data_IF_025646230168
#
_entry.id   IF_025646230168
#
_cell.length_a   1.000
_cell.length_b   1.000
_cell.length_c   1.000
_cell.angle_alpha   90.00
_cell.angle_beta   90.00
_cell.angle_gamma   90.00
#
_symmetry.space_group_name_H-M   'P 1'
#
loop_
_entity.id
_entity.type
_entity.pdbx_description
1 polymer ?
#
# COMPACT_ATOMS: atom_id res chain seq x y z
N UNK A 1 24.80 15.75 -2.74
CA UNK A 1 23.28 16.46 -3.15
C UNK A 1 22.36 16.36 -2.26
N UNK A 2 21.90 17.33 -1.78
CA UNK A 2 20.91 17.67 -0.63
C UNK A 2 19.97 17.15 -0.52
N UNK A 3 19.16 16.11 0.59
CA UNK A 3 17.87 15.67 0.43
C UNK A 3 16.93 16.84 0.26
N UNK A 4 16.73 17.10 -1.46
CA UNK A 4 15.52 18.20 -1.48
C UNK A 4 14.17 16.88 -1.86
N UNK A 5 13.28 17.85 -1.49
CA UNK A 5 11.96 17.71 -1.59
C UNK A 5 11.37 17.41 -3.39
N UNK A 6 10.74 16.51 -4.00
CA UNK A 6 10.61 16.36 -4.93
C UNK A 6 9.13 17.69 -5.47
N UNK A 7 9.03 18.12 -4.50
CA UNK A 7 7.71 19.31 -4.91
C UNK A 7 8.48 20.36 -4.98
N UNK A 8 8.98 20.52 -4.32
CA UNK A 8 10.26 21.67 -3.93
C UNK A 8 11.23 22.07 -5.05
N UNK A 9 11.74 20.98 -5.79
CA UNK A 9 12.14 21.10 -6.90
C UNK A 9 11.36 21.12 -8.14
N UNK A 10 10.04 21.03 -8.19
CA UNK A 10 9.11 21.07 -8.90
C UNK A 10 9.05 22.44 -9.36
N UNK A 11 8.83 23.19 -8.33
CA UNK A 11 8.45 24.74 -7.57
C UNK A 11 9.46 25.52 -8.52
N UNK A 12 11.03 25.11 -7.87
CA UNK A 12 12.03 25.93 -8.35
C UNK A 12 12.06 25.83 -9.68
N UNK A 13 11.65 24.43 -10.53
CA UNK A 13 11.95 24.32 -11.93
C UNK A 13 10.78 24.96 -12.57
N UNK A 14 9.49 25.82 -11.94
CA UNK A 14 8.52 26.40 -12.55
C UNK A 14 8.41 27.77 -12.31
N UNK A 15 9.45 28.06 -11.35
CA UNK A 15 10.03 29.78 -11.49
C UNK A 15 11.28 30.06 -12.29
N UNK A 16 11.43 29.18 -12.59
CA UNK A 16 13.31 29.27 -13.46
C UNK A 16 13.11 29.69 -14.54
N UNK A 17 11.96 29.89 -15.29
CA UNK A 17 11.61 30.66 -16.37
C UNK A 17 12.31 30.28 -18.06
N UNK A 18 12.37 28.83 -17.53
CA UNK A 18 12.85 27.98 -19.22
C UNK A 18 11.72 27.76 -20.09
N UNK A 19 11.83 27.39 -21.22
CA UNK A 19 10.65 27.51 -22.03
C UNK A 19 10.58 25.87 -22.01
N UNK A 20 9.44 25.08 -21.78
CA UNK A 20 9.07 24.59 -21.96
C UNK A 20 8.77 23.39 -23.09
N UNK A 21 10.02 23.26 -23.60
CA UNK A 21 10.69 22.50 -25.26
C UNK A 21 9.64 20.50 -24.89
N UNK A 22 10.12 19.95 -23.44
CA UNK A 22 9.83 19.01 -23.19
C UNK A 22 8.12 18.41 -22.93
N UNK A 23 7.81 17.20 -22.89
CA UNK A 23 6.74 16.69 -22.52
C UNK A 23 5.81 17.09 -21.16
N UNK A 24 4.85 17.10 -21.02
CA UNK A 24 3.80 17.02 -21.57
C UNK A 24 3.00 18.20 -22.44
N UNK A 25 2.36 17.94 -23.09
CA UNK A 25 2.05 18.85 -24.48
C UNK A 25 1.06 20.10 -23.67
N UNK A 26 0.60 20.20 -22.40
CA UNK A 26 0.31 21.13 -22.19
C UNK A 26 1.41 22.24 -21.79
N UNK A 27 2.59 22.24 -21.58
CA UNK A 27 3.60 23.11 -21.91
C UNK A 27 3.50 24.47 -20.80
N UNK A 28 3.22 24.01 -19.42
CA UNK A 28 2.90 24.60 -18.00
C UNK A 28 1.93 25.52 -18.09
N UNK A 29 1.30 25.92 -18.96
CA UNK A 29 0.20 26.43 -19.30
C UNK A 29 -0.85 26.34 -18.08
N UNK A 30 -1.18 26.94 -17.21
CA UNK A 30 -2.34 27.03 -16.37
C UNK A 30 -3.47 27.31 -16.56
N UNK A 31 -4.13 27.43 -17.97
CA UNK A 31 -5.15 27.74 -18.35
C UNK A 31 -5.68 26.65 -18.72
N UNK A 32 -4.96 25.19 -18.70
CA UNK A 32 -5.95 23.75 -18.84
C UNK A 32 -5.22 23.27 -17.66
N UNK A 33 -5.17 23.06 -16.66
CA UNK A 33 -4.73 22.88 -15.15
C UNK A 33 -4.03 23.80 -14.18
N UNK A 34 -4.71 24.37 -13.12
CA UNK A 34 -3.57 24.98 -11.95
C UNK A 34 -2.06 23.67 -11.87
N UNK A 35 -1.97 22.89 -11.80
CA UNK A 35 -1.27 21.97 -11.48
C UNK A 35 -0.03 21.96 -12.92
N UNK A 36 -0.68 22.43 -14.02
CA UNK A 36 0.39 22.42 -15.04
C UNK A 36 1.70 23.17 -15.23
N UNK A 37 2.63 24.14 -14.22
CA UNK A 37 3.43 24.41 -13.84
C UNK A 37 4.15 23.24 -13.32
N UNK A 38 3.86 22.13 -12.69
CA UNK A 38 4.48 21.36 -11.55
C UNK A 38 4.27 19.94 -12.38
N UNK A 39 3.74 19.66 -14.11
CA UNK A 39 3.27 18.86 -14.76
C UNK A 39 4.70 18.49 -15.72
N UNK A 40 5.40 17.66 -14.99
CA UNK A 40 6.80 17.36 -16.07
C UNK A 40 6.84 16.11 -16.73
N UNK A 41 7.78 15.66 -17.25
CA UNK A 41 8.36 14.11 -17.67
C UNK A 41 10.16 14.11 -16.83
N UNK A 42 10.21 12.71 -17.65
CA UNK A 42 11.72 12.80 -16.62
C UNK A 42 12.82 13.26 -17.87
N UNK A 43 13.19 14.83 -17.49
CA UNK A 43 13.71 15.87 -17.51
C UNK A 43 15.30 15.73 -16.90
N UNK A 44 16.11 15.99 -17.25
CA UNK A 44 17.46 16.37 -16.77
C UNK A 44 17.32 16.89 -15.78
N UNK A 45 17.98 16.06 -14.55
CA UNK A 45 18.14 16.61 -12.91
C UNK A 45 16.66 16.21 -12.27
N UNK A 46 15.99 15.49 -12.77
CA UNK A 46 14.69 14.91 -12.54
C UNK A 46 14.65 13.47 -12.32
N UNK A 47 15.18 12.89 -12.17
CA UNK A 47 15.42 11.01 -11.99
C UNK A 47 14.56 10.25 -13.36
N UNK A 48 14.45 9.08 -12.93
CA UNK A 48 13.73 8.45 -13.70
C UNK A 48 12.73 7.36 -13.10
N UNK A 49 11.43 7.47 -12.71
CA UNK A 49 10.92 6.36 -11.87
C UNK A 49 11.71 4.72 -12.22
N UNK A 50 11.41 4.49 -13.36
CA UNK A 50 11.64 2.97 -13.94
C UNK A 50 13.71 2.64 -13.81
N UNK A 51 13.99 3.57 -13.36
CA UNK A 51 15.73 3.53 -13.18
C UNK A 51 16.17 4.57 -12.09
N UNK A 52 15.25 4.68 -11.22
CA UNK A 52 15.88 6.19 -9.62
C UNK A 52 17.03 5.38 -9.98
N UNK A 53 18.22 6.25 -9.48
CA UNK A 53 18.99 6.79 -8.87
C UNK A 53 19.52 8.43 -8.13
N UNK A 54 18.33 9.08 -8.23
CA UNK A 54 18.46 10.38 -7.45
C UNK A 54 17.26 10.50 -6.25
N UNK A 55 16.34 11.66 -7.10
CA UNK A 55 15.39 12.54 -5.91
C UNK A 55 14.30 11.11 -6.09
N UNK A 56 14.21 10.73 -6.66
CA UNK A 56 12.80 9.41 -7.18
C UNK A 56 13.26 8.09 -5.86
N UNK A 57 14.61 7.87 -6.14
CA UNK A 57 15.08 6.48 -5.71
C UNK A 57 15.30 7.14 -3.85
N UNK A 58 15.87 8.29 -3.42
CA UNK A 58 15.57 9.25 -2.15
C UNK A 58 14.46 8.98 -1.42
N UNK A 59 12.95 9.24 -2.21
CA UNK A 59 12.14 8.91 -1.64
C UNK A 59 11.61 7.83 -1.93
N UNK A 60 12.22 6.78 -2.32
CA UNK A 60 11.81 5.11 -2.03
C UNK A 60 12.48 4.70 -0.53
N UNK A 61 13.70 5.46 -0.46
CA UNK A 61 14.46 4.86 0.22
C UNK A 61 13.91 5.40 1.34
N UNK A 62 13.42 6.68 1.79
CA UNK A 62 12.77 6.95 2.94
C UNK A 62 11.96 6.09 3.72
N UNK A 63 10.54 6.09 2.17
CA UNK A 63 9.35 5.37 2.35
C UNK A 63 9.94 4.07 2.89
N UNK A 64 10.83 3.00 2.54
CA UNK A 64 11.41 1.98 2.61
C UNK A 64 12.08 2.16 4.47
N UNK A 65 12.69 3.30 4.74
CA UNK A 65 13.02 3.62 5.97
C UNK A 65 12.25 3.53 7.13
N UNK A 66 10.91 4.26 6.92
CA UNK A 66 10.15 4.80 7.57
C UNK A 66 9.08 3.41 8.05
N UNK A 67 8.91 2.60 6.70
CA UNK A 67 8.05 1.96 7.14
C UNK A 67 8.87 0.44 7.53
N UNK A 68 10.13 0.36 8.03
CA UNK A 68 10.80 -0.59 8.21
C UNK A 68 10.91 -1.82 6.98
N UNK A 69 11.03 -1.49 5.51
CA UNK A 69 11.09 -1.98 4.74
C UNK A 69 12.34 -2.15 3.87
N UNK A 70 13.21 -3.68 3.55
CA UNK A 70 14.33 -3.55 2.62
C UNK A 70 14.25 -3.03 1.34
N UNK A 71 12.91 -3.20 0.76
CA UNK A 71 12.80 -1.78 -0.29
C UNK A 71 11.25 -1.68 -0.55
N UNK A 72 11.33 -0.24 -0.82
CA UNK A 72 9.79 0.04 -1.42
C UNK A 72 9.89 0.93 -2.85
N UNK A 73 8.81 0.97 -3.48
CA UNK A 73 8.74 0.85 -4.69
C UNK A 73 7.22 1.79 -4.50
N UNK A 74 7.31 2.97 -5.53
CA UNK A 74 6.35 4.08 -5.48
C UNK A 74 5.49 3.44 -6.50
N UNK A 75 3.88 3.49 -6.36
CA UNK A 75 2.80 3.57 -7.11
C UNK A 75 2.43 4.45 -7.85
N UNK A 76 2.24 5.24 -9.00
CA UNK A 76 1.25 6.06 -9.63
C UNK A 76 -0.01 5.29 -10.56
N UNK A 77 0.06 4.24 -9.70
CA UNK A 77 -1.36 3.12 -10.85
C UNK A 77 -2.09 2.59 -10.17
N UNK A 78 -2.01 3.56 -8.71
CA UNK A 78 -2.65 2.82 -7.62
C UNK A 78 -1.89 1.18 -6.75
N UNK A 79 -2.94 1.06 -5.72
CA UNK A 79 -2.51 -0.49 -5.08
C UNK A 79 -2.99 -1.59 -6.18
N UNK A 80 -3.60 -1.07 -7.43
CA UNK A 80 -4.01 -2.28 -8.08
C UNK A 80 -2.51 -2.34 -8.94
N UNK A 81 -2.00 -1.60 -8.95
CA UNK A 81 -0.77 -1.91 -10.47
C UNK A 81 0.09 -2.41 -9.00
N UNK A 82 0.34 -2.81 -7.30
CA UNK A 82 1.04 -2.56 -6.77
C UNK A 82 0.36 -4.89 -6.52
N UNK A 83 -0.70 -4.69 -6.23
CA UNK A 83 -1.44 -6.30 -6.21
C UNK A 83 -0.75 -6.95 -7.48
N UNK A 84 -1.36 -6.56 -8.69
CA UNK A 84 -0.83 -7.24 -9.86
C UNK A 84 0.67 -7.58 -9.90
N UNK A 85 1.60 -6.69 -9.61
CA UNK A 85 3.20 -6.86 -9.58
C UNK A 85 3.49 -7.76 -8.27
N UNK A 86 2.67 -7.78 -7.52
CA UNK A 86 3.30 -8.75 -6.23
C UNK A 86 2.87 -10.19 -6.80
N UNK A 87 1.79 -10.37 -6.92
CA UNK A 87 1.12 -11.55 -7.76
C UNK A 87 1.77 -11.97 -8.64
N UNK A 88 2.22 -11.44 -9.75
CA UNK A 88 2.86 -12.20 -10.79
C UNK A 88 4.22 -12.28 -10.06
N UNK A 89 4.87 -11.74 -9.36
CA UNK A 89 5.99 -11.32 -9.10
C UNK A 89 7.21 -12.69 -8.92
N UNK A 90 6.08 -12.54 -7.10
CA UNK A 90 5.83 -13.79 -6.23
C UNK A 90 5.23 -15.28 -6.89
N UNK A 91 4.86 -15.48 -7.82
CA UNK A 91 4.20 -16.71 -8.77
C UNK A 91 5.06 -16.89 -10.11
N UNK A 92 5.06 -18.42 -10.77
CA UNK A 92 4.90 -18.65 -12.37
C UNK A 92 3.46 -18.73 -12.27
N UNK A 93 3.33 -18.36 -13.77
CA UNK A 93 2.03 -18.74 -14.73
C UNK A 93 1.76 -19.91 -14.50
N UNK A 94 0.34 -20.08 -13.77
CA UNK A 94 -0.36 -21.04 -13.85
C UNK A 94 -0.09 -21.94 -12.66
N UNK A 95 0.42 -21.44 -11.92
CA UNK A 95 0.95 -21.91 -10.88
C UNK A 95 -0.13 -21.98 -9.50
N UNK A 96 -0.44 -22.55 -8.42
CA UNK A 96 -1.25 -22.37 -7.30
C UNK A 96 -1.09 -21.73 -6.22
N UNK A 97 -2.09 -20.15 -6.17
CA UNK A 97 -2.30 -19.94 -4.85
C UNK A 97 -3.05 -19.52 -4.22
N UNK A 98 -2.84 -19.13 -2.90
CA UNK A 98 -3.90 -19.00 -1.98
C UNK A 98 -4.50 -17.67 -1.94
N UNK A 99 -5.41 -17.48 -1.55
CA UNK A 99 -6.71 -16.43 -1.77
C UNK A 99 -7.32 -16.07 -0.71
N UNK A 100 -6.88 -15.43 -0.08
CA UNK A 100 -8.38 -14.55 0.53
C UNK A 100 -9.55 -14.26 -0.06
N UNK A 101 -10.82 -14.79 0.47
CA UNK A 101 -12.15 -14.80 -0.95
C UNK A 101 -12.81 -13.29 -0.38
N UNK A 102 -12.55 -12.58 0.43
CA UNK A 102 -13.10 -11.32 1.03
C UNK A 102 -11.75 -10.02 -0.37
N UNK A 103 -10.72 -10.53 -1.28
CA UNK A 103 -9.96 -9.55 -1.58
C UNK A 103 -10.55 -8.72 -2.40
N UNK A 104 -9.72 -7.74 -2.51
CA UNK A 104 -10.17 -6.91 -3.57
C UNK A 104 -10.33 -7.27 -5.51
N UNK A 105 -10.82 -6.64 -6.55
CA UNK A 105 -10.77 -7.20 -7.64
C UNK A 105 -9.86 -7.36 -8.17
N UNK A 106 -8.90 -6.31 -8.00
CA UNK A 106 -7.39 -5.97 -8.32
C UNK A 106 -6.49 -7.73 -8.47
N UNK A 107 -6.73 -8.68 -7.08
CA UNK A 107 -6.66 -9.98 -7.19
C UNK A 107 -6.85 -10.59 -8.27
N UNK A 108 -8.13 -10.57 -8.30
CA UNK A 108 -8.96 -11.03 -8.93
C UNK A 108 -8.13 -11.18 -10.90
N UNK A 109 -8.11 -9.75 -10.88
CA UNK A 109 -7.35 -9.21 -12.51
C UNK A 109 -6.31 -9.96 -12.92
N UNK A 110 -5.17 -10.45 -11.42
CA UNK A 110 -3.75 -10.93 -11.34
C UNK A 110 -3.90 -12.80 -11.40
N UNK A 111 -4.97 -12.87 -11.13
CA UNK A 111 -5.37 -14.38 -11.04
C UNK A 111 -5.38 -14.86 -12.59
N UNK A 112 -6.21 -13.93 -13.62
CA UNK A 112 -6.71 -14.00 -14.65
C UNK A 112 -5.77 -14.29 -15.64
N UNK A 113 -4.95 -12.65 -15.70
CA UNK A 113 -3.48 -12.36 -16.48
C UNK A 113 -2.49 -13.57 -15.86
N UNK A 114 -1.83 -13.95 -15.17
CA UNK A 114 -1.12 -15.03 -14.95
C UNK A 114 -1.54 -16.47 -15.40
N UNK A 115 -2.92 -16.41 -15.38
CA UNK A 115 -3.56 -18.29 -15.06
C UNK A 115 -3.23 -18.64 -14.08
N UNK A 116 -3.60 -17.85 -13.02
CA UNK A 116 -3.21 -18.87 -11.42
C UNK A 116 -4.32 -19.98 -11.34
N UNK A 117 -4.11 -20.97 -10.58
CA UNK A 117 -4.98 -21.66 -9.97
C UNK A 117 -4.70 -21.19 -8.48
N UNK A 118 -6.34 -20.84 -8.34
CA UNK A 118 -6.50 -19.97 -6.77
C UNK A 118 -7.18 -20.78 -5.89
N UNK A 119 -6.56 -21.34 -4.74
CA UNK A 119 -7.14 -21.97 -3.53
C UNK A 119 -7.94 -20.38 -2.66
N UNK A 120 -9.23 -20.90 -2.24
CA UNK A 120 -9.71 -20.04 -1.60
C UNK A 120 -9.93 -19.69 -0.09
N UNK A 121 -9.04 -18.90 1.07
CA UNK A 121 -9.76 -19.17 1.88
C UNK A 121 -10.91 -18.28 2.57
N UNK A 122 -11.89 -18.80 2.93
CA UNK A 122 -13.07 -18.29 3.20
C UNK A 122 -13.21 -17.46 4.81
N UNK A 123 -13.07 -16.33 4.78
CA UNK A 123 -13.55 -15.45 6.22
C UNK A 123 -14.64 -16.03 6.77
N UNK A 124 -14.87 -16.20 8.09
CA UNK A 124 -15.98 -16.03 8.92
C UNK A 124 -16.10 -15.12 8.96
N UNK A 125 -17.80 -15.34 8.96
CA UNK A 125 -18.48 -13.92 9.29
C UNK A 125 -18.83 -13.88 11.00
N UNK A 126 -19.07 -12.64 11.36
CA UNK A 126 -19.75 -12.46 12.79
C UNK A 126 -21.34 -13.03 12.59
N UNK A 127 -22.29 -13.44 12.89
CA UNK A 127 -23.23 -13.92 12.92
C UNK A 127 -23.99 -12.51 13.75
N UNK A 128 -23.35 -11.69 14.58
CA UNK A 128 -24.11 -10.32 15.08
C UNK A 128 -23.96 -9.16 14.03
N UNK A 129 -22.89 -8.54 13.47
CA UNK A 129 -22.68 -8.04 12.50
C UNK A 129 -22.86 -8.13 10.95
N UNK A 130 -22.80 -9.10 10.58
CA UNK A 130 -22.87 -9.85 9.27
C UNK A 130 -21.13 -9.40 8.66
N UNK A 131 -20.30 -8.81 9.26
CA UNK A 131 -18.36 -8.53 8.75
C UNK A 131 -18.07 -9.54 8.59
N UNK A 132 -16.74 -9.55 8.04
CA UNK A 132 -16.01 -10.57 7.62
C UNK A 132 -14.84 -10.38 9.03
N UNK A 133 -14.84 -11.83 9.90
CA UNK A 133 -13.67 -11.83 10.68
C UNK A 133 -12.37 -11.53 9.79
N UNK A 134 -11.03 -11.07 10.65
CA UNK A 134 -9.85 -11.69 10.24
C UNK A 134 -9.60 -12.71 9.96
N UNK A 135 -8.25 -13.40 8.86
CA UNK A 135 -8.03 -14.47 8.62
C UNK A 135 -6.94 -15.42 10.05
N UNK A 136 -7.41 -16.64 10.82
CA UNK A 136 -6.55 -17.08 11.33
C UNK A 136 -5.37 -17.84 11.01
N UNK A 137 -4.51 -18.07 11.72
CA UNK A 137 -3.42 -19.18 11.24
C UNK A 137 -4.23 -20.51 11.07
N UNK A 138 -5.42 -20.58 11.68
CA UNK A 138 -5.91 -22.39 11.87
C UNK A 138 -6.44 -22.30 10.25
N UNK A 139 -6.65 -21.31 9.31
CA UNK A 139 -7.82 -21.42 8.45
C UNK A 139 -6.49 -21.51 7.54
N UNK A 140 -5.62 -20.45 7.53
CA UNK A 140 -4.29 -20.88 6.66
C UNK A 140 -3.41 -22.29 6.86
N UNK A 141 -3.59 -22.69 7.47
CA UNK A 141 -2.71 -24.00 7.54
C UNK A 141 -3.84 -25.38 7.32
N UNK A 142 -4.92 -25.13 7.40
CA UNK A 142 -5.73 -26.00 6.80
C UNK A 142 -5.73 -25.87 5.51
N UNK A 143 -5.82 -24.77 4.66
CA UNK A 143 -5.62 -24.26 3.71
C UNK A 143 -3.97 -25.03 2.71
N UNK A 144 -3.06 -24.29 3.54
CA UNK A 144 -1.49 -24.68 3.02
C UNK A 144 -1.38 -26.27 2.99
N UNK A 145 -1.67 -26.70 4.30
CA UNK A 145 -1.93 -28.66 4.57
C UNK A 145 -2.35 -29.44 3.17
N UNK A 146 -3.16 -28.88 2.14
CA UNK A 146 -4.42 -29.59 1.50
C UNK A 146 -3.76 -28.93 0.41
N UNK A 147 -2.72 -28.05 0.07
CA UNK A 147 -2.15 -27.17 -0.88
C UNK A 147 -0.49 -27.18 -1.06
N UNK A 148 0.26 -28.09 -0.73
CA UNK A 148 1.67 -28.04 -0.59
C UNK A 148 2.83 -27.30 -1.30
N UNK A 149 1.80 -27.28 -2.31
CA UNK A 149 2.23 -27.00 -4.07
C UNK A 149 2.22 -24.98 -4.04
N UNK A 150 1.48 -24.55 -3.32
CA UNK A 150 1.06 -23.62 -3.80
C UNK A 150 2.46 -22.61 -2.94
N UNK A 151 2.50 -21.53 -4.17
CA UNK A 151 3.53 -20.28 -4.86
C UNK A 151 3.86 -19.42 -3.64
N UNK A 152 2.57 -18.94 -3.23
CA UNK A 152 2.37 -17.68 -2.18
C UNK A 152 0.80 -17.96 -2.05
N UNK A 153 0.90 -17.24 -0.70
CA UNK A 153 -0.34 -16.62 -0.09
C UNK A 153 -0.41 -14.95 0.08
N UNK A 154 -2.16 -14.59 -0.40
CA UNK A 154 -2.35 -13.73 -0.32
C UNK A 154 -3.52 -13.29 0.48
N UNK A 155 -3.69 -11.78 0.94
CA UNK A 155 -4.53 -11.94 2.39
C UNK A 155 -4.52 -10.38 2.23
N UNK A 156 -6.12 -9.70 3.00
CA UNK A 156 -6.54 -8.40 2.83
C UNK A 156 -6.51 -8.10 4.52
N UNK A 157 -5.99 -7.14 4.96
CA UNK A 157 -5.29 -7.08 6.39
C UNK A 157 -4.72 -6.18 6.59
N UNK A 158 -5.79 -4.89 7.05
CA UNK A 158 -7.01 -4.63 7.67
C UNK A 158 -8.07 -4.71 6.07
N UNK A 159 -9.19 -5.77 6.47
CA UNK A 159 -10.77 -6.05 5.85
C UNK A 159 -11.48 -4.19 5.36
N UNK A 160 -12.06 -4.63 4.81
CA UNK A 160 -12.47 -2.98 4.21
C UNK A 160 -13.25 -2.33 5.73
N UNK A 161 -13.92 -3.21 6.36
CA UNK A 161 -14.79 -2.87 7.63
C UNK A 161 -13.76 -2.83 8.68
N UNK A 162 -12.51 -2.87 8.80
CA UNK A 162 -11.12 -2.03 9.60
C UNK A 162 -10.91 -3.36 10.31
N UNK A 163 -11.31 -4.99 10.07
CA UNK A 163 -11.06 -6.15 10.73
C UNK A 163 -8.86 -6.88 10.22
N UNK A 164 -8.37 -7.24 11.83
CA UNK A 164 -7.21 -7.82 11.19
C UNK A 164 -7.21 -9.07 11.24
N UNK A 165 -6.07 -10.00 10.20
CA UNK A 165 -5.50 -11.15 10.56
C UNK A 165 -4.98 -10.94 11.46
N UNK A 166 -4.28 -12.52 11.61
CA UNK A 166 -3.04 -12.89 12.33
C UNK A 166 -1.76 -12.97 11.57
N UNK A 167 -1.57 -11.59 11.20
CA UNK A 167 -0.61 -11.68 10.12
C UNK A 167 1.24 -12.10 10.36
N UNK A 168 1.23 -11.52 11.83
CA UNK A 168 2.90 -12.23 12.28
C UNK A 168 2.55 -13.81 12.64
N UNK A 169 1.69 -14.35 13.25
CA UNK A 169 1.49 -16.09 13.20
C UNK A 169 1.51 -16.36 11.97
N UNK A 170 0.60 -16.16 11.08
CA UNK A 170 0.91 -16.61 9.26
C UNK A 170 1.53 -16.48 8.70
N UNK A 171 2.99 -14.94 8.50
CA UNK A 171 4.25 -15.50 8.33
C UNK A 171 4.96 -15.81 8.66
N UNK A 172 4.96 -16.25 10.02
CA UNK A 172 5.85 -17.36 10.62
C UNK A 172 5.61 -18.59 9.83
N UNK A 173 3.92 -19.20 9.93
CA UNK A 173 4.24 -20.47 9.70
C UNK A 173 4.25 -20.36 7.97
N UNK A 174 3.79 -19.59 7.16
CA UNK A 174 4.30 -19.74 5.85
C UNK A 174 5.97 -20.05 5.37
N UNK A 175 6.58 -19.11 6.11
CA UNK A 175 7.95 -18.94 6.41
C UNK A 175 8.85 -20.51 6.92
N UNK A 176 8.24 -21.38 8.25
CA UNK A 176 8.54 -22.47 8.11
C UNK A 176 8.20 -23.48 6.20
N UNK A 177 7.39 -23.02 5.81
CA UNK A 177 7.05 -24.12 4.29
C UNK A 177 7.70 -23.53 3.12
N UNK A 178 8.25 -22.20 3.85
CA UNK A 178 9.27 -21.31 2.17
C UNK A 178 7.92 -21.11 1.18
N UNK A 179 7.11 -20.70 1.57
CA UNK A 179 6.05 -19.70 1.42
C UNK A 179 6.00 -18.45 1.28
N UNK A 180 5.96 -17.45 0.28
CA UNK A 180 5.67 -15.96 0.88
C UNK A 180 4.46 -15.35 0.83
N UNK A 181 4.26 -14.54 1.88
CA UNK A 181 3.11 -13.76 2.26
C UNK A 181 2.91 -12.48 1.65
N UNK A 182 1.74 -12.23 0.90
CA UNK A 182 1.42 -10.98 0.27
C UNK A 182 0.28 -10.53 1.17
N UNK A 183 0.54 -9.35 1.78
CA UNK A 183 -0.31 -8.65 2.32
C UNK A 183 -1.04 -7.42 1.49
N UNK A 184 -2.54 -7.04 1.42
CA UNK A 184 -3.11 -5.96 0.58
C UNK A 184 -3.32 -5.44 1.49
N UNK A 185 -2.56 -4.82 2.57
CA UNK A 185 -2.84 -3.49 3.54
C UNK A 185 -3.18 -1.97 3.11
N UNK A 186 -4.08 -1.87 1.98
CA UNK A 186 -4.81 -0.91 1.11
C UNK A 186 -5.28 -0.08 2.82
N UNK A 187 -6.05 -0.62 3.63
CA UNK A 187 -6.44 0.82 4.71
C UNK A 187 -5.76 0.42 5.63
N UNK A 188 -4.66 0.19 5.80
CA UNK A 188 -3.54 -0.03 7.12
C UNK A 188 -2.07 0.73 6.88
N UNK A 189 -2.22 1.95 5.72
CA UNK A 189 -0.89 2.38 5.56
C UNK A 189 0.00 3.63 6.68
N UNK A 190 -1.34 3.63 7.68
CA UNK A 190 -1.14 4.42 8.75
C UNK A 190 -0.24 3.65 10.59
N UNK A 191 -0.24 2.34 10.26
CA UNK A 191 -0.12 1.11 11.38
C UNK A 191 1.28 1.39 11.57
N UNK A 192 2.72 1.56 10.44
CA UNK A 192 3.56 1.65 11.31
C UNK A 192 3.95 2.80 12.18
N UNK A 193 3.03 4.23 11.75
CA UNK A 193 3.43 5.48 12.88
C UNK A 193 2.63 5.36 14.54
N UNK A 194 2.28 4.36 14.60
CA UNK A 194 2.05 4.46 16.43
C UNK A 194 1.59 2.69 17.03
N UNK A 195 2.40 3.16 17.53
CA UNK A 195 1.90 1.67 18.90
C UNK A 195 1.02 1.61 19.29
N UNK A 196 -0.64 2.59 19.38
CA UNK A 196 -1.74 2.62 19.43
C UNK A 196 -2.21 1.82 18.29
N UNK A 197 -2.31 1.90 16.89
CA UNK A 197 -2.54 1.18 15.83
C UNK A 197 -2.46 -0.56 16.15
N UNK A 198 -2.87 -1.22 15.64
CA UNK A 198 -2.35 -2.48 14.80
C UNK A 198 -0.67 -2.82 14.31
N UNK A 199 -0.55 -3.68 14.95
CA UNK A 199 0.61 -3.97 13.71
C UNK A 199 0.90 -3.86 12.44
N UNK A 200 1.95 -3.29 11.81
CA UNK A 200 1.59 -3.01 10.34
C UNK A 200 2.24 -4.41 9.79
N UNK A 201 1.75 -4.77 8.58
CA UNK A 201 2.04 -6.30 8.20
C UNK A 201 3.83 -6.55 7.82
N UNK A 202 4.26 -5.24 7.55
CA UNK A 202 5.49 -5.15 7.73
C UNK A 202 6.12 -5.04 8.32
N UNK A 203 6.13 -5.09 9.53
CA UNK A 203 6.54 -5.70 11.12
C UNK A 203 6.24 -6.51 11.55
N UNK A 204 5.29 -7.12 10.90
CA UNK A 204 4.74 -8.59 11.08
C UNK A 204 4.90 -9.89 10.56
N UNK A 205 5.85 -9.48 9.51
CA UNK A 205 7.11 -10.20 8.69
C UNK A 205 6.03 -10.56 7.50
N UNK A 206 5.64 -10.08 6.87
CA UNK A 206 4.50 -9.73 5.52
C UNK A 206 6.13 -9.63 4.44
N UNK A 207 6.01 -10.36 3.14
CA UNK A 207 7.13 -10.60 2.21
C UNK A 207 7.05 -9.21 1.29
N UNK A 208 6.00 -9.04 0.86
CA UNK A 208 5.24 -8.28 0.13
C UNK A 208 4.56 -7.29 0.91
N UNK A 209 4.05 -6.24 0.92
CA UNK A 209 2.76 -5.30 1.57
C UNK A 209 2.71 -3.81 0.48
N UNK A 210 1.11 -3.93 0.05
CA UNK A 210 0.49 -2.96 -0.37
C UNK A 210 0.09 -2.08 0.47
N UNK A 211 0.39 -0.96 0.58
CA UNK A 211 -0.28 0.49 1.19
C UNK A 211 -0.58 1.47 0.21
N UNK A 212 -2.29 1.57 0.41
CA UNK A 212 -3.10 2.68 -0.38
C UNK A 212 -2.75 4.01 0.45
N UNK A 213 -2.07 5.18 0.37
CA UNK A 213 -1.31 5.78 1.26
C UNK A 213 -2.38 7.32 0.97
N UNK A 214 -3.18 7.13 -0.12
CA UNK A 214 -4.15 8.17 -0.42
C UNK A 214 -5.15 7.83 0.73
N UNK A 215 -5.99 6.51 0.88
CA UNK A 215 -6.80 6.54 2.05
C UNK A 215 -7.03 6.78 3.16
N UNK A 216 -5.47 6.68 3.89
CA UNK A 216 -5.11 6.90 5.45
C UNK A 216 -4.44 7.75 5.68
N UNK A 217 -3.70 8.53 4.69
CA UNK A 217 -2.10 9.29 5.16
C UNK A 217 -2.54 10.32 4.25
N UNK A 218 -2.05 11.81 4.19
CA UNK A 218 -1.90 13.03 3.42
C UNK A 218 -1.51 13.13 2.31
N UNK A 219 -1.83 12.27 1.26
CA UNK A 219 -1.46 11.90 -0.42
C UNK A 219 -2.49 11.72 -1.47
N UNK A 220 -2.61 12.81 -2.12
CA UNK A 220 -3.32 12.71 -3.42
C UNK A 220 -3.61 11.17 -4.04
N UNK A 221 -4.83 11.34 -4.36
CA UNK A 221 -5.53 9.84 -4.88
C UNK A 221 -4.80 9.19 -5.87
N UNK A 222 -4.64 8.00 -5.69
CA UNK A 222 -4.28 6.95 -6.75
C UNK A 222 -2.52 6.67 -6.04
N UNK A 223 -2.00 7.52 -5.36
CA UNK A 223 -0.67 7.28 -4.77
C UNK A 223 -0.85 6.20 -3.79
N UNK A 224 0.30 4.73 -3.98
CA UNK A 224 0.68 4.08 -2.82
C UNK A 224 1.58 3.70 -2.64
N UNK A 225 2.45 2.40 -2.07
CA UNK A 225 3.26 1.64 -1.99
C UNK A 225 3.33 0.49 -1.88
N UNK A 226 4.78 -0.27 -2.68
CA UNK A 226 4.52 -1.50 -2.38
C UNK A 226 5.95 -1.63 -1.53
N UNK A 227 5.89 -2.84 -0.93
CA UNK A 227 7.24 -2.83 0.42
C UNK A 227 7.44 -3.96 0.29
N UNK A 228 8.61 -4.61 0.06
CA UNK A 228 9.20 -5.75 -0.03
C UNK A 228 10.39 -6.00 1.09
N UNK A 229 10.18 -7.20 2.10
CA UNK A 229 10.83 -7.57 2.89
C UNK A 229 11.13 -8.81 2.76
N UNK A 230 12.37 -9.22 3.31
CA UNK A 230 13.16 -11.02 3.60
C UNK A 230 13.73 -11.23 2.20
N UNK A 231 13.70 -12.48 2.22
CA UNK A 231 14.03 -13.11 1.07
C UNK A 231 13.33 -14.25 0.31
N UNK A 232 11.89 -14.57 0.77
CA UNK A 232 11.50 -15.90 -0.32
C UNK A 232 10.23 -15.11 -1.00
N UNK A 233 10.73 -13.98 -1.82
CA UNK A 233 10.39 -13.24 -3.05
C UNK A 233 11.72 -13.02 -3.88
N UNK A 234 11.69 -12.87 -5.17
CA UNK A 234 12.67 -12.71 -5.87
C UNK A 234 12.60 -11.08 -6.16
N UNK A 235 13.27 -10.34 -5.95
CA UNK A 235 12.91 -8.63 -5.54
C UNK A 235 12.78 -7.99 -7.47
N UNK A 236 13.73 -9.31 -7.81
CA UNK A 236 13.66 -8.73 -9.45
C UNK A 236 12.60 -8.76 -10.69
N UNK A 237 11.64 -10.17 -9.76
CA UNK A 237 10.64 -10.52 -10.82
C UNK A 237 9.87 -9.56 -10.20
N UNK A 238 9.72 -9.08 -8.96
CA UNK A 238 8.67 -7.81 -8.71
C UNK A 238 8.49 -7.06 -9.17
N UNK A 239 10.13 -5.82 -9.16
CA UNK A 239 10.14 -5.31 -9.82
C UNK A 239 10.00 -5.29 -11.39
N UNK A 240 10.60 -6.44 -11.81
CA UNK A 240 9.96 -6.46 -13.55
C UNK A 240 8.49 -5.84 -13.67
N UNK A 241 7.64 -7.14 -12.77
CA UNK A 241 6.39 -6.41 -13.16
C UNK A 241 5.57 -5.41 -12.52
N UNK A 242 6.39 -4.59 -11.50
CA UNK A 242 5.76 -3.07 -11.29
C UNK A 242 6.23 -2.51 -12.57
N UNK A 243 7.57 -2.51 -13.75
CA UNK A 243 7.94 -1.59 -14.49
C UNK A 243 6.87 -1.93 -15.59
N UNK A 244 5.81 -3.27 -15.85
CA UNK A 244 5.33 -3.57 -16.72
C UNK A 244 3.50 -2.85 -16.21
N UNK A 245 3.58 -3.11 -14.96
CA UNK A 245 2.23 -2.27 -14.22
C UNK A 245 2.21 -1.43 -14.25
N UNK A 246 2.75 -0.24 -14.16
CA UNK A 246 3.41 1.29 -13.73
C UNK A 246 3.63 1.96 -15.42
N UNK A 247 3.32 3.05 -15.44
CA UNK A 247 2.68 4.02 -16.86
C UNK A 247 4.40 3.84 -17.01
N UNK A 248 4.62 4.25 -18.29
CA UNK A 248 5.97 4.77 -18.79
C UNK A 248 6.30 6.49 -18.65
N UNK A 249 4.83 7.09 -18.58
CA UNK A 249 5.51 8.31 -18.10
C UNK A 249 4.56 8.94 -16.94
N UNK A 250 5.35 8.85 -15.60
CA UNK A 250 5.05 8.53 -14.12
C UNK A 250 4.63 10.26 -14.06
N UNK A 251 3.50 10.56 -13.34
CA UNK A 251 2.94 11.72 -12.70
C UNK A 251 3.93 12.39 -11.85
N UNK A 252 4.69 13.10 -12.34
CA UNK A 252 5.92 14.29 -10.75
C UNK A 252 4.82 14.51 -9.83
N UNK A 253 3.50 14.66 -10.13
CA UNK A 253 2.83 15.24 -9.19
C UNK A 253 2.48 14.36 -7.84
N UNK A 254 2.26 13.16 -8.80
CA UNK A 254 1.75 11.81 -7.48
C UNK A 254 3.23 11.47 -6.76
N UNK A 255 4.39 11.60 -8.02
CA UNK A 255 5.53 11.42 -6.70
C UNK A 255 5.53 11.88 -5.69
N UNK A 256 5.67 13.46 -6.01
CA UNK A 256 5.68 14.64 -5.07
C UNK A 256 4.90 14.40 -3.71
N UNK A 257 3.67 13.84 -4.20
CA UNK A 257 2.65 13.53 -2.79
C UNK A 257 3.62 12.86 -1.92
N UNK A 258 3.85 11.84 -3.27
CA UNK A 258 3.89 10.32 -1.72
C UNK A 258 5.49 11.16 -1.20
N UNK A 259 6.31 11.43 -1.82
CA UNK A 259 7.54 12.11 -1.16
C UNK A 259 7.03 12.81 -0.30
N UNK A 260 6.67 14.22 -0.20
CA UNK A 260 5.78 15.04 0.77
C UNK A 260 5.15 14.35 1.99
N UNK A 261 3.76 13.20 1.85
CA UNK A 261 3.68 12.88 2.33
C UNK A 261 4.66 11.99 3.73
N UNK A 262 5.54 11.15 2.98
CA UNK A 262 6.62 10.49 4.01
C UNK A 262 7.29 11.84 4.60
N UNK A 263 7.53 12.64 4.07
CA UNK A 263 8.37 14.10 5.27
C UNK A 263 7.47 14.60 5.93
N UNK A 264 6.02 15.04 5.91
CA UNK A 264 5.05 15.01 6.63
C UNK A 264 5.04 13.86 8.04
N UNK A 265 5.28 13.04 7.84
CA UNK A 265 5.47 11.72 8.78
C UNK A 265 6.62 11.14 9.51
N UNK A 266 7.79 12.00 8.64
CA UNK A 266 9.21 11.76 9.50
C UNK A 266 9.52 12.90 9.87
N UNK A 267 8.69 14.27 10.09
CA UNK A 267 8.94 15.27 10.77
C UNK A 267 7.88 15.51 11.68
N UNK A 268 6.70 15.12 11.83
CA UNK A 268 5.58 15.65 12.58
C UNK A 268 4.27 13.95 12.94
N UNK A 269 4.91 12.42 12.03
CA UNK A 269 4.34 11.72 12.05
C UNK A 269 3.23 11.64 14.03
N UNK A 270 4.63 11.84 15.12
CA UNK A 270 4.04 11.45 16.17
C UNK A 270 2.97 11.68 16.89
N UNK A 271 3.18 13.51 16.84
CA UNK A 271 2.58 14.65 17.19
C UNK A 271 0.81 14.04 16.08
N UNK A 272 1.05 14.02 14.83
CA UNK A 272 -0.20 14.04 14.26
C UNK A 272 -0.81 12.86 14.50
N UNK A 273 -0.44 11.70 14.91
CA UNK A 273 -0.97 10.13 15.35
C UNK A 273 -1.50 10.05 16.54
N UNK A 274 -0.70 11.05 18.08
CA UNK A 274 -1.07 11.46 18.90
C UNK A 274 -2.34 11.83 18.57
N UNK A 275 -2.48 13.42 18.31
CA UNK A 275 -3.75 14.15 18.09
C UNK A 275 -4.99 13.34 17.61
N UNK A 276 -4.47 12.66 16.68
CA UNK A 276 -5.35 11.84 15.71
C UNK A 276 -6.40 10.89 16.70
N UNK A 277 -5.66 9.94 17.29
CA UNK A 277 -5.76 8.64 18.22
C UNK A 277 -6.49 9.41 19.51
N UNK A 278 -6.26 10.62 20.11
CA UNK A 278 -7.19 11.39 21.27
C UNK A 278 -8.31 11.70 20.70
N UNK A 279 -8.58 12.25 19.27
CA UNK A 279 -10.13 12.49 18.96
C UNK A 279 -10.42 11.63 19.05
N UNK A 280 -10.31 10.51 18.16
CA UNK A 280 -10.79 8.88 17.76
C UNK A 280 -11.14 8.26 19.20
N UNK A 281 -10.41 8.22 20.36
CA UNK A 281 -11.24 8.22 21.65
C UNK A 281 -12.22 9.01 22.22
N UNK A 282 -12.19 10.18 21.92
CA UNK A 282 -12.96 10.99 22.81
C UNK A 282 -14.56 10.89 21.60
N UNK A 283 -14.46 10.74 20.15
CA UNK A 283 -15.77 10.49 19.20
C UNK A 283 -15.93 9.06 19.69
N UNK A 284 -15.57 7.82 20.37
CA UNK A 284 -16.03 6.68 20.60
C UNK A 284 -17.00 6.79 21.63
N UNK A 285 -16.24 7.47 22.82
CA UNK A 285 -16.50 7.83 24.01
C UNK A 285 -17.66 8.54 23.94
N UNK A 286 -18.16 9.47 22.94
CA UNK A 286 -19.38 10.05 22.73
C UNK A 286 -20.45 9.91 22.04
N UNK A 287 -19.71 8.42 21.33
CA UNK A 287 -20.90 7.60 20.53
C UNK A 287 -21.43 6.74 21.42
N UNK A 288 -20.56 6.16 22.53
CA UNK A 288 -21.09 4.81 23.21
C UNK A 288 -22.18 5.52 24.29
N UNK A 289 -22.61 6.58 24.30
CA UNK A 289 -23.23 7.27 25.00
C UNK A 289 -24.65 7.28 24.11
N UNK A 290 -24.70 7.40 23.11
CA UNK A 290 -25.84 7.27 22.37
C UNK A 290 -26.82 5.92 21.93
N UNK A 291 -27.97 5.63 22.22
CA UNK A 291 -28.67 4.81 22.40
C UNK A 291 -29.16 4.18 21.51
N UNK A 292 -28.95 5.03 19.91
CA UNK A 292 -29.69 3.80 18.54
C UNK A 292 -27.91 3.92 18.00
N UNK A 293 -26.99 3.77 18.38
CA UNK A 293 -25.43 3.88 18.04
C UNK A 293 -24.97 2.37 18.74
N UNK A 294 -24.89 1.31 17.89
CA UNK A 294 -23.53 -0.01 18.42
C UNK A 294 -22.20 0.75 18.05
N UNK A 295 -20.71 0.45 18.83
CA UNK A 295 -20.33 0.88 18.16
C UNK A 295 -19.36 -0.89 18.30
N UNK A 296 -18.68 -1.25 17.25
CA UNK A 296 -18.19 -2.58 17.14
C UNK A 296 -16.81 -2.81 18.07
N UNK A 297 -16.76 -3.71 18.96
CA UNK A 297 -15.73 -3.35 20.03
C UNK A 297 -14.48 -3.63 19.48
N UNK A 298 -13.33 -2.96 20.15
CA UNK A 298 -12.02 -3.23 19.64
C UNK A 298 -11.51 -4.26 19.19
N UNK A 299 -11.43 -5.35 20.32
CA UNK A 299 -10.42 -6.76 19.75
C UNK A 299 -10.73 -7.21 18.35
N UNK A 300 -11.19 -6.16 17.44
CA UNK A 300 -11.48 -7.03 16.20
C UNK A 300 -11.23 -5.54 15.31
N UNK A 301 -11.66 -4.42 15.27
CA UNK A 301 -11.86 -3.35 14.59
C UNK A 301 -10.31 -2.58 14.76
N UNK A 302 -10.47 -2.17 13.47
CA UNK A 302 -9.53 -0.68 13.45
C UNK A 302 -9.96 0.67 13.67
N UNK A 303 -9.29 1.32 14.31
CA UNK A 303 -9.32 2.91 14.24
C UNK A 303 -9.56 3.68 13.07
N UNK A 304 -9.93 2.80 11.82
CA UNK A 304 -10.22 3.67 10.54
C UNK A 304 -11.45 4.62 10.55
N UNK A 305 -11.34 5.57 10.23
CA UNK A 305 -12.30 6.48 9.53
C UNK A 305 -12.32 6.23 8.17
N UNK A 306 -13.53 5.99 7.32
CA UNK A 306 -14.08 6.61 6.26
C UNK A 306 -14.65 4.95 5.25
N UNK A 307 -15.56 4.60 5.13
CA UNK A 307 -16.44 3.69 4.69
C UNK A 307 -17.18 4.63 3.35
N UNK A 308 -16.74 5.56 3.41
CA UNK A 308 -18.03 6.68 2.47
C UNK A 308 -17.17 6.46 0.94
N UNK A 309 -16.06 5.77 0.96
CA UNK A 309 -15.38 6.40 -0.86
C UNK A 309 -15.88 5.22 -1.65
N UNK A 310 -16.30 4.26 -0.98
CA UNK A 310 -16.27 2.98 -2.10
C UNK A 310 -18.00 2.39 -2.78
N UNK A 311 -19.02 3.28 -2.64
CA UNK A 311 -20.06 3.25 -3.51
C UNK A 311 -20.38 3.71 -4.87
#
# INVERSE_FOLDING_TARGET
MGNIDILEKLEEYSKAGYVPMHMPGGKRNTEYASTSELDITEIDGFDNMHNADGIIKNASDRAAKLYGADKTLMLVNGSTAGILSAICGATKRKGKIIVARNCHVSVYNALIMAQLEPVYVIPEVDNDTGIYRGLSLEQIRKCVENNRDAQAVIITSPTYEGVVSEVREIASYLHEKGIPLIVDEAHGAHFEFSEEFPESAVKAGADIVINSIHKTLPALTQTALLHISGNYVDYDKVERFWNIYQTTSPSYILMASIDRCMRIIEGQGDYIFKEYINRLKNLRENIAKLNNIRLMDSDCLLYTSDAADEL
#
